data_IF_920984672013
#
_entry.id   IF_920984672013
#
_cell.length_a   1.000
_cell.length_b   1.000
_cell.length_c   1.000
_cell.angle_alpha   90.00
_cell.angle_beta   90.00
_cell.angle_gamma   90.00
#
_symmetry.space_group_name_H-M   'P 1'
#
loop_
_entity.id
_entity.type
_entity.pdbx_description
1 polymer ?
#
# COMPACT_ATOMS: atom_id res chain seq x y z
N UNK A 1 -15.99 3.44 -0.26
CA UNK A 1 -16.22 3.52 1.13
C UNK A 1 -14.48 3.00 2.02
N UNK A 2 -14.29 2.17 1.38
CA UNK A 2 -12.87 1.14 1.57
C UNK A 2 -11.65 2.33 1.74
N UNK A 3 -11.09 3.14 0.34
CA UNK A 3 -10.51 4.21 0.51
C UNK A 3 -10.96 5.25 1.55
N UNK A 4 -11.72 5.38 2.32
CA UNK A 4 -12.04 6.46 3.20
C UNK A 4 -12.00 6.05 4.38
N UNK A 5 -11.90 5.04 5.08
CA UNK A 5 -11.85 4.35 6.56
C UNK A 5 -10.01 4.82 6.15
N UNK A 6 -9.50 4.62 5.06
CA UNK A 6 -8.09 4.65 5.08
C UNK A 6 -7.50 6.30 5.26
N UNK A 7 -8.79 7.06 4.66
CA UNK A 7 -8.19 8.30 4.48
C UNK A 7 -8.59 8.89 5.82
N UNK A 8 -9.45 8.54 6.94
CA UNK A 8 -9.65 9.03 7.77
C UNK A 8 -8.80 8.10 9.54
N UNK A 9 -8.51 7.30 9.13
CA UNK A 9 -6.77 7.20 10.39
C UNK A 9 -5.90 7.80 9.60
N UNK A 10 -5.63 8.27 8.13
CA UNK A 10 -4.67 9.20 7.50
C UNK A 10 -4.79 10.55 8.39
N UNK A 11 -5.83 11.24 8.28
CA UNK A 11 -6.36 12.33 8.95
C UNK A 11 -6.33 12.45 10.56
N UNK A 12 -6.46 11.37 10.95
CA UNK A 12 -6.04 11.37 12.63
C UNK A 12 -4.45 11.42 12.67
N UNK A 13 -3.92 10.76 12.18
CA UNK A 13 -2.16 10.82 12.14
C UNK A 13 -1.63 12.15 11.91
N UNK A 14 -2.40 13.01 11.18
CA UNK A 14 -2.04 14.06 10.74
C UNK A 14 -2.39 15.19 11.70
N UNK A 15 -3.28 15.15 12.21
CA UNK A 15 -3.96 15.83 13.50
C UNK A 15 -3.14 15.55 14.68
N UNK A 16 -3.07 14.20 15.05
CA UNK A 16 -2.02 13.87 15.84
C UNK A 16 -0.67 14.66 15.87
N UNK A 17 -0.15 14.40 15.22
CA UNK A 17 0.91 15.11 14.11
C UNK A 17 1.04 16.56 14.89
N UNK A 18 0.04 17.31 13.83
CA UNK A 18 0.15 18.71 14.56
C UNK A 18 -0.05 19.10 15.59
N UNK A 19 -0.97 18.60 16.45
CA UNK A 19 -1.18 19.22 17.75
C UNK A 19 -0.32 18.55 19.04
N UNK A 20 0.22 17.36 18.63
CA UNK A 20 1.72 17.46 19.45
C UNK A 20 3.10 18.30 19.18
N UNK A 21 3.60 18.19 18.03
CA UNK A 21 4.60 18.58 17.15
C UNK A 21 4.69 20.31 16.82
N UNK A 22 3.01 20.80 17.03
CA UNK A 22 2.92 21.69 16.00
C UNK A 22 3.33 22.02 14.71
N UNK A 23 3.74 21.36 14.14
CA UNK A 23 4.21 21.25 12.66
C UNK A 23 3.76 19.88 11.71
N UNK A 24 3.81 20.32 11.11
CA UNK A 24 3.67 19.16 9.66
C UNK A 24 4.96 19.30 8.53
N UNK A 25 5.32 19.43 8.98
CA UNK A 25 6.85 19.74 8.18
C UNK A 25 8.14 18.81 8.14
N UNK A 26 8.06 17.66 7.33
CA UNK A 26 8.82 16.89 7.69
C UNK A 26 9.84 16.53 8.65
N UNK A 27 10.87 17.98 8.03
CA UNK A 27 12.22 18.00 8.67
C UNK A 27 12.21 17.91 10.42
N UNK A 28 11.34 18.97 10.40
CA UNK A 28 10.65 19.21 11.89
C UNK A 28 10.29 18.81 12.59
N UNK A 29 9.45 17.99 12.25
CA UNK A 29 8.72 16.97 12.57
C UNK A 29 9.98 15.77 13.43
N UNK A 30 10.84 15.45 12.12
CA UNK A 30 11.78 14.13 12.30
C UNK A 30 12.98 14.74 13.88
N UNK A 31 13.09 15.76 13.61
CA UNK A 31 14.24 16.57 14.42
C UNK A 31 13.49 16.83 15.84
N UNK A 32 12.03 16.61 15.80
CA UNK A 32 11.30 16.79 17.51
C UNK A 32 11.23 15.21 17.66
N UNK A 33 10.86 14.07 17.14
CA UNK A 33 10.71 12.60 17.63
C UNK A 33 11.76 12.44 18.61
N UNK A 34 12.93 12.64 19.20
CA UNK A 34 13.42 12.47 20.40
C UNK A 34 12.46 12.53 21.26
N UNK A 35 12.19 14.20 20.99
CA UNK A 35 11.40 14.65 22.85
C UNK A 35 10.33 14.20 23.03
N UNK A 36 9.59 13.21 21.66
CA UNK A 36 8.55 12.12 22.46
C UNK A 36 8.45 10.85 22.69
N UNK A 37 9.77 10.33 22.82
CA UNK A 37 9.54 9.03 22.73
C UNK A 37 9.18 8.55 23.60
N UNK A 38 9.39 9.09 24.79
CA UNK A 38 8.62 8.10 26.05
C UNK A 38 7.21 8.75 26.19
N UNK A 39 6.77 9.87 25.58
CA UNK A 39 5.39 10.19 26.03
C UNK A 39 4.67 9.04 25.70
N UNK A 40 4.10 8.50 27.08
CA UNK A 40 3.10 7.28 26.31
C UNK A 40 1.16 7.78 26.72
N UNK A 41 0.76 7.13 26.13
CA UNK A 41 -0.57 7.29 25.39
C UNK A 41 -1.18 6.63 26.07
N UNK A 42 -2.69 6.68 26.62
CA UNK A 42 -3.73 5.59 26.71
C UNK A 42 -4.30 5.94 25.66
N UNK A 43 -4.59 4.58 25.29
CA UNK A 43 -5.80 4.75 23.67
C UNK A 43 -6.59 3.16 24.40
N UNK A 44 -8.17 3.43 24.47
CA UNK A 44 -8.97 2.43 24.88
C UNK A 44 -8.62 1.48 26.02
N UNK A 45 -7.87 2.05 27.04
CA UNK A 45 -7.27 1.36 28.29
C UNK A 45 -5.94 0.52 27.61
N UNK A 46 -5.05 0.56 26.88
CA UNK A 46 -3.80 -0.26 26.25
C UNK A 46 -2.90 1.32 26.96
N UNK A 47 -1.59 1.25 27.32
CA UNK A 47 -0.53 2.40 27.06
C UNK A 47 0.18 1.82 25.95
N UNK A 48 0.25 2.85 25.09
CA UNK A 48 1.24 2.99 24.02
C UNK A 48 1.94 4.11 23.96
N UNK A 49 2.81 4.40 23.07
CA UNK A 49 3.83 5.78 23.29
C UNK A 49 3.38 6.41 22.04
N UNK A 50 3.30 7.65 22.20
CA UNK A 50 2.54 8.81 21.18
C UNK A 50 2.52 8.40 19.75
N UNK A 51 4.28 7.81 19.52
CA UNK A 51 4.86 8.22 18.14
C UNK A 51 4.01 6.03 17.91
N UNK A 52 3.99 5.38 18.28
CA UNK A 52 3.35 4.27 18.04
C UNK A 52 2.04 4.81 17.78
N UNK A 53 1.47 5.35 18.46
CA UNK A 53 0.11 5.65 17.65
C UNK A 53 -0.13 6.42 16.44
N UNK A 54 0.79 7.29 16.57
CA UNK A 54 0.68 8.11 15.32
C UNK A 54 1.11 7.08 13.86
N UNK A 55 2.21 6.33 14.11
CA UNK A 55 2.09 5.39 13.30
C UNK A 55 1.49 4.42 12.78
N UNK A 56 1.29 4.04 13.71
CA UNK A 56 -0.20 3.35 13.67
C UNK A 56 -1.54 3.74 12.71
N UNK A 57 -2.16 5.21 12.80
CA UNK A 57 -3.05 6.06 12.07
C UNK A 57 -2.25 5.93 10.73
N UNK A 58 -1.14 6.26 10.42
CA UNK A 58 -0.27 6.79 9.20
C UNK A 58 -0.40 5.70 8.39
N UNK A 59 -0.16 4.51 8.84
CA UNK A 59 0.07 2.86 8.33
C UNK A 59 -1.53 2.80 8.07
N UNK A 60 -2.44 2.73 8.74
CA UNK A 60 -3.94 2.94 8.16
C UNK A 60 -3.79 3.84 7.34
N UNK A 61 -3.89 4.52 6.93
CA UNK A 61 -3.78 5.44 5.42
C UNK A 61 -3.16 5.08 4.65
N UNK A 62 -1.68 4.19 4.86
CA UNK A 62 -0.93 3.60 3.65
C UNK A 62 -1.86 2.20 3.45
N UNK A 63 -2.81 1.50 4.34
CA UNK A 63 -2.93 0.22 3.63
C UNK A 63 -3.96 -0.06 3.20
N UNK A 64 -5.11 1.45 3.46
CA UNK A 64 -6.14 1.76 2.13
C UNK A 64 -5.94 2.63 1.01
N UNK A 65 -4.90 3.30 0.50
CA UNK A 65 -4.81 3.60 -0.73
C UNK A 65 -3.31 2.37 -1.10
N UNK A 66 -2.64 1.28 -0.63
CA UNK A 66 -2.15 0.66 -0.80
C UNK A 66 -2.44 -0.73 -1.02
N UNK A 67 -4.44 -0.63 -0.50
CA UNK A 67 -5.06 -2.16 -0.87
C UNK A 67 -4.55 -3.42 -0.38
N UNK A 68 -3.88 -2.93 1.13
CA UNK A 68 -3.39 -4.28 1.69
C UNK A 68 -4.68 -4.93 2.54
N UNK A 69 -4.25 -5.99 3.14
CA UNK A 69 -5.02 -7.42 3.45
C UNK A 69 -6.43 -6.28 4.48
N UNK A 70 -7.42 -6.67 4.72
CA UNK A 70 -8.61 -6.00 4.78
C UNK A 70 -9.29 -4.60 4.05
N UNK A 71 -8.31 -4.17 3.71
CA UNK A 71 -8.43 -2.48 2.72
C UNK A 71 -8.41 -2.96 1.35
N UNK A 72 -8.43 -4.09 0.43
CA UNK A 72 -7.89 -4.52 -0.67
C UNK A 72 -9.39 -4.28 -2.00
N UNK A 73 -10.44 -4.33 -1.17
CA UNK A 73 -11.43 -5.07 -2.36
C UNK A 73 -11.71 -3.77 -2.98
N UNK A 74 -11.32 -2.47 -3.35
CA UNK A 74 -11.58 -1.92 -4.07
C UNK A 74 -10.60 -2.10 -5.30
N UNK A 75 -9.42 -2.49 -5.00
CA UNK A 75 -8.44 -2.48 -6.02
C UNK A 75 -9.27 -3.89 -7.37
N UNK A 76 -9.06 -4.35 -7.27
CA UNK A 76 -10.11 -5.30 -8.57
C UNK A 76 -11.50 -5.05 -8.82
N UNK A 77 -12.30 -3.97 -8.17
CA UNK A 77 -13.47 -3.40 -9.09
C UNK A 77 -13.17 -1.91 -9.32
N UNK A 78 -11.72 -1.45 -9.26
CA UNK A 78 -11.10 -0.19 -10.17
C UNK A 78 -10.86 -1.05 -11.58
N UNK A 79 -10.78 -2.36 -11.80
CA UNK A 79 -10.66 -2.82 -13.18
C UNK A 79 -11.76 -2.35 -14.27
N UNK A 80 -12.72 -1.84 -13.35
CA UNK A 80 -14.10 -1.80 -15.15
C UNK A 80 -13.73 -0.52 -16.04
N UNK A 81 -12.41 0.12 -15.42
CA UNK A 81 -11.89 1.62 -16.33
C UNK A 81 -11.33 1.08 -17.22
N UNK A 82 -10.88 1.84 -18.38
CA UNK A 82 -10.07 1.44 -19.34
C UNK A 82 -8.83 1.08 -19.10
N UNK A 83 -7.94 0.45 -19.78
CA UNK A 83 -6.89 -0.24 -19.73
C UNK A 83 -5.73 0.85 -19.15
N UNK A 84 -5.53 1.34 -20.04
CA UNK A 84 -4.65 2.69 -19.54
C UNK A 84 -4.46 3.39 -18.18
N UNK A 85 -5.89 3.83 -18.25
CA UNK A 85 -6.16 4.41 -16.56
C UNK A 85 -5.59 3.24 -15.43
N UNK A 86 -6.20 2.00 -15.64
CA UNK A 86 -6.10 1.23 -14.60
C UNK A 86 -4.32 0.93 -14.78
N UNK A 87 -3.29 0.95 -15.68
CA UNK A 87 -2.10 0.49 -15.71
C UNK A 87 -1.52 1.87 -15.11
N UNK A 88 -2.45 3.32 -14.87
CA UNK A 88 -1.64 4.05 -14.48
C UNK A 88 -1.60 4.28 -12.58
N UNK A 89 -3.14 4.02 -12.64
CA UNK A 89 -3.59 3.97 -10.86
C UNK A 89 -2.69 2.42 -10.21
N UNK A 90 -2.99 1.24 -11.24
CA UNK A 90 -2.16 0.70 -10.07
C UNK A 90 -0.24 0.41 -10.53
N UNK A 91 0.20 1.01 -11.51
CA UNK A 91 1.67 0.63 -11.46
C UNK A 91 2.18 1.87 -10.85
N UNK A 92 2.10 2.98 -11.26
CA UNK A 92 2.81 3.81 -10.58
C UNK A 92 2.49 5.40 -9.43
N UNK A 93 1.27 5.15 -9.42
CA UNK A 93 0.66 6.42 -8.70
C UNK A 93 -0.18 6.01 -7.54
N UNK A 94 -1.70 5.72 -7.68
CA UNK A 94 -2.38 5.96 -6.13
C UNK A 94 -1.45 4.37 -4.84
N UNK A 95 -1.48 3.09 -5.90
CA UNK A 95 -1.03 2.46 -4.70
C UNK A 95 -0.04 1.92 -4.38
N UNK A 96 0.93 3.15 -4.76
CA UNK A 96 2.44 2.84 -4.37
C UNK A 96 2.82 4.07 -3.84
N UNK A 97 1.82 5.18 -3.51
CA UNK A 97 1.88 6.13 -2.37
C UNK A 97 2.32 5.90 -0.91
N UNK A 98 0.96 4.65 -0.46
CA UNK A 98 1.33 3.90 0.99
C UNK A 98 2.96 3.85 1.23
N UNK A 99 3.58 2.97 0.58
CA UNK A 99 4.51 2.06 0.64
C UNK A 99 5.53 3.35 0.53
N UNK A 100 5.38 4.67 -0.34
CA UNK A 100 6.65 5.42 -0.18
C UNK A 100 6.13 6.43 1.18
N UNK A 101 5.01 6.96 1.71
CA UNK A 101 4.67 7.44 3.12
C UNK A 101 5.44 6.49 3.99
N UNK A 102 5.29 5.54 4.23
CA UNK A 102 6.09 4.57 5.22
C UNK A 102 7.52 4.56 5.08
N UNK A 103 8.44 4.72 3.82
CA UNK A 103 9.66 4.86 3.63
C UNK A 103 10.10 6.19 3.73
N UNK A 104 9.44 7.08 3.84
CA UNK A 104 9.26 8.65 4.10
C UNK A 104 9.52 9.22 5.28
N UNK A 105 8.57 8.64 6.43
CA UNK A 105 8.11 8.75 7.63
C UNK A 105 8.96 7.52 7.91
N UNK A 106 9.87 6.99 7.70
CA UNK A 106 10.97 6.00 8.11
C UNK A 106 11.67 6.77 9.43
N UNK A 107 11.87 7.86 9.70
CA UNK A 107 12.69 7.92 11.03
C UNK A 107 11.17 8.57 12.40
N UNK A 108 10.35 8.41 11.84
CA UNK A 108 9.14 7.96 13.05
C UNK A 108 8.64 6.46 13.17
N UNK A 109 8.89 6.02 12.08
CA UNK A 109 8.09 4.09 12.35
C UNK A 109 9.70 3.16 13.33
N UNK A 110 10.88 4.10 12.95
CA UNK A 110 12.00 3.52 13.38
C UNK A 110 11.93 3.65 15.02
N UNK A 111 11.35 4.31 15.60
CA UNK A 111 11.28 4.54 17.16
C UNK A 111 9.89 3.73 17.67
N UNK A 112 8.97 2.85 16.80
CA UNK A 112 8.06 2.43 17.47
C UNK A 112 8.20 0.78 16.17
N UNK A 113 8.84 -0.36 17.50
CA UNK A 113 8.81 -1.32 16.61
C UNK A 113 7.62 -2.08 16.64
N UNK A 114 6.67 -1.99 17.56
CA UNK A 114 5.31 -2.13 17.33
C UNK A 114 4.47 -1.91 16.48
N UNK A 115 4.77 -0.38 15.63
CA UNK A 115 4.56 -0.49 14.43
C UNK A 115 5.33 -1.04 12.89
N UNK A 116 6.18 -1.13 13.03
CA UNK A 116 7.06 -1.90 12.25
C UNK A 116 6.67 -3.37 12.13
N UNK A 117 6.50 -4.08 13.39
CA UNK A 117 6.26 -5.42 12.99
C UNK A 117 4.70 -5.21 13.00
N UNK A 118 3.58 -4.74 12.69
CA UNK A 118 2.56 -4.52 12.67
C UNK A 118 2.67 -4.27 10.92
N UNK A 119 3.17 -3.51 10.23
CA UNK A 119 3.34 -3.29 8.97
C UNK A 119 4.23 -4.16 8.27
N UNK A 120 4.64 -5.16 8.59
CA UNK A 120 5.70 -6.78 8.73
C UNK A 120 4.36 -7.15 8.07
N UNK A 121 3.61 -8.03 9.26
CA UNK A 121 2.93 -8.75 9.40
C UNK A 121 1.47 -8.70 8.44
N UNK A 122 1.35 -7.24 8.49
CA UNK A 122 0.01 -7.00 7.00
C UNK A 122 0.74 -7.18 5.77
N UNK A 123 1.83 -6.65 5.68
CA UNK A 123 2.63 -6.74 4.23
C UNK A 123 2.61 -8.34 3.69
N UNK A 124 3.10 -9.04 4.77
CA UNK A 124 3.53 -10.70 4.81
C UNK A 124 2.05 -11.49 4.29
N UNK A 125 0.86 -10.97 5.47
CA UNK A 125 -0.66 -11.65 5.03
C UNK A 125 -0.84 -11.29 3.83
N UNK A 126 -0.77 -9.91 3.44
CA UNK A 126 -1.64 -9.53 2.05
C UNK A 126 -0.60 -10.12 0.82
N UNK A 127 0.74 -10.27 1.05
CA UNK A 127 1.47 -10.96 -0.19
C UNK A 127 1.00 -12.39 -0.74
N UNK A 128 0.84 -13.21 0.66
CA UNK A 128 0.27 -14.66 0.79
C UNK A 128 -1.27 -14.40 -0.04
N UNK A 129 -1.98 -13.96 0.58
CA UNK A 129 -3.63 -13.61 0.50
C UNK A 129 -3.74 -13.19 -1.09
N UNK A 130 -3.66 -12.03 -1.57
CA UNK A 130 -3.16 -12.06 -2.63
C UNK A 130 -2.79 -12.87 -3.82
N UNK A 131 -1.76 -12.89 -3.91
CA UNK A 131 -1.19 -14.14 -4.50
C UNK A 131 -1.81 -15.42 -4.94
N UNK A 132 -2.36 -15.97 -3.72
CA UNK A 132 -3.30 -17.36 -3.45
C UNK A 132 -4.62 -16.30 -4.41
N UNK A 133 -5.17 -15.36 -4.23
CA UNK A 133 -6.19 -15.00 -5.01
C UNK A 133 -6.12 -15.08 -6.68
N UNK A 134 -5.09 -14.57 -6.74
CA UNK A 134 -4.87 -14.23 -8.15
C UNK A 134 -4.73 -15.61 -8.95
N UNK A 135 -4.53 -16.68 -8.39
CA UNK A 135 -4.24 -17.84 -9.50
C UNK A 135 -5.83 -18.52 -9.72
N UNK A 136 -6.70 -18.17 -8.99
CA UNK A 136 -8.30 -18.77 -9.34
C UNK A 136 -8.74 -17.39 -10.05
N UNK A 137 -8.43 -16.47 -10.65
CA UNK A 137 -8.93 -15.43 -11.17
C UNK A 137 -9.45 -16.05 -12.49
N UNK A 138 -10.68 -15.55 -13.27
CA UNK A 138 -10.21 -15.49 -14.61
C UNK A 138 -10.35 -14.42 -15.11
N UNK A 139 -10.37 -13.16 -15.38
CA UNK A 139 -10.24 -11.81 -15.76
C UNK A 139 -8.47 -11.55 -15.76
N UNK A 140 -8.13 -11.41 -17.03
CA UNK A 140 -6.75 -10.95 -17.01
C UNK A 140 -6.53 -9.87 -16.09
N UNK A 141 -7.10 -8.45 -16.38
CA UNK A 141 -7.16 -7.56 -15.29
C UNK A 141 -6.82 -7.84 -14.03
N UNK A 142 -8.08 -8.37 -13.13
CA UNK A 142 -8.21 -8.76 -11.89
C UNK A 142 -6.66 -9.58 -11.18
N UNK A 143 -6.59 -10.63 -12.73
CA UNK A 143 -5.14 -11.41 -12.02
C UNK A 143 -3.75 -10.24 -11.47
N UNK A 144 -3.96 -9.51 -12.95
CA UNK A 144 -2.28 -8.44 -13.19
C UNK A 144 -2.79 -7.49 -11.91
N UNK A 145 -4.30 -7.39 -11.17
CA UNK A 145 -4.84 -6.34 -10.19
C UNK A 145 -3.90 -6.70 -8.48
N UNK A 146 -4.74 -8.32 -8.77
CA UNK A 146 -4.32 -9.04 -7.66
C UNK A 146 -2.54 -9.40 -7.26
N UNK A 147 -2.15 -9.70 -8.26
CA UNK A 147 -0.78 -9.95 -8.31
C UNK A 147 0.11 -8.38 -8.13
N UNK A 148 -0.41 -7.03 -8.10
CA UNK A 148 0.08 -5.76 -7.61
C UNK A 148 -0.04 -6.07 -6.27
N UNK A 149 -1.46 -6.25 -6.05
CA UNK A 149 -1.44 -6.18 -4.41
C UNK A 149 -0.59 -6.88 -3.62
N UNK A 150 -0.10 -8.06 -4.44
CA UNK A 150 0.53 -8.96 -3.72
C UNK A 150 1.88 -8.25 -3.53
N UNK A 151 2.64 -7.87 -4.73
CA UNK A 151 3.71 -6.88 -4.87
C UNK A 151 4.06 -5.98 -3.96
N UNK A 152 2.97 -5.32 -3.50
CA UNK A 152 2.89 -3.92 -2.43
C UNK A 152 2.73 -4.53 -1.00
N UNK A 153 2.45 -5.43 -0.66
CA UNK A 153 2.62 -6.56 0.32
C UNK A 153 4.12 -6.52 0.53
N UNK A 154 4.74 -7.53 -0.31
CA UNK A 154 6.65 -7.61 -0.09
C UNK A 154 7.07 -6.37 0.00
N UNK A 155 6.86 -5.49 -0.65
CA UNK A 155 6.80 -4.01 -0.03
C UNK A 155 6.79 -3.22 0.73
N UNK A 156 5.89 -3.46 1.97
CA UNK A 156 5.54 -3.25 3.57
C UNK A 156 6.17 -4.14 4.02
N UNK A 157 6.37 -5.55 3.59
CA UNK A 157 7.29 -6.57 4.51
C UNK A 157 8.47 -6.16 4.41
N UNK A 158 9.13 -5.74 3.43
CA UNK A 158 10.72 -5.15 3.18
C UNK A 158 10.34 -3.45 3.71
N UNK A 159 10.14 -2.97 3.76
CA UNK A 159 10.15 -1.37 4.97
C UNK A 159 9.59 -2.21 6.45
N UNK A 160 8.55 -2.67 6.82
CA UNK A 160 8.77 -3.30 8.22
C UNK A 160 9.85 -3.55 8.67
N UNK A 161 10.55 -4.57 8.13
CA UNK A 161 11.85 -5.22 8.61
C UNK A 161 13.13 -4.14 8.02
N UNK A 162 12.32 -2.79 7.66
CA UNK A 162 13.65 -2.27 8.07
C UNK A 162 14.50 -1.40 7.21
N UNK A 163 14.17 -2.56 5.95
CA UNK A 163 14.77 -2.84 4.09
C UNK A 163 14.42 -1.62 3.95
N UNK A 164 14.12 -0.57 3.88
CA UNK A 164 13.63 0.84 2.97
C UNK A 164 14.25 1.14 1.59
N UNK A 165 15.64 0.82 1.79
CA UNK A 165 15.98 1.34 0.05
C UNK A 165 15.54 -0.05 -0.48
N UNK A 166 15.19 -1.25 0.06
CA UNK A 166 14.75 -2.69 -1.19
C UNK A 166 13.43 -2.22 -1.40
N UNK A 167 12.74 -1.93 -0.32
CA UNK A 167 10.94 -1.47 -0.76
C UNK A 167 11.29 -0.67 -1.82
N UNK A 168 11.80 0.56 -1.75
CA UNK A 168 11.95 1.96 -2.37
C UNK A 168 12.52 1.06 -3.50
N UNK A 169 13.43 0.32 -4.36
CA UNK A 169 13.65 -0.19 -5.27
C UNK A 169 12.80 -1.04 -6.05
N UNK A 170 12.22 -1.60 -5.49
CA UNK A 170 10.83 -2.96 -5.61
C UNK A 170 10.14 -2.06 -6.29
N UNK A 171 9.70 -0.92 -5.53
CA UNK A 171 8.33 0.14 -6.03
C UNK A 171 8.80 0.57 -7.29
N UNK A 172 10.25 0.99 -7.86
CA UNK A 172 10.58 1.43 -8.66
C UNK A 172 10.39 0.74 -10.08
N UNK A 173 11.18 -0.55 -9.50
CA UNK A 173 10.97 -1.58 -10.83
C UNK A 173 9.37 -2.17 -10.80
N UNK A 174 9.17 -1.86 -10.23
CA UNK A 174 7.64 -2.52 -10.09
C UNK A 174 6.67 -1.44 -11.03
N UNK A 175 6.43 0.07 -11.04
CA UNK A 175 6.08 1.18 -11.74
C UNK A 175 6.21 0.97 -12.65
N UNK A 176 7.05 0.10 -13.63
CA UNK A 176 7.86 -0.35 -14.84
C UNK A 176 7.27 -1.69 -15.62
N UNK A 177 7.44 -2.56 -15.01
CA UNK A 177 6.86 -3.86 -14.61
C UNK A 177 5.49 -3.87 -15.15
N UNK A 178 4.52 -3.68 -14.19
CA UNK A 178 3.31 -3.60 -13.77
C UNK A 178 2.65 -2.49 -14.85
N UNK A 179 3.37 -1.60 -15.46
CA UNK A 179 2.23 -0.98 -16.48
C UNK A 179 2.59 -1.79 -17.55
N UNK A 180 3.68 -2.18 -18.27
CA UNK A 180 4.28 -3.27 -19.28
C UNK A 180 2.85 -4.24 -19.17
N UNK A 181 2.78 -5.13 -18.36
CA UNK A 181 1.92 -6.24 -17.93
C UNK A 181 0.06 -5.62 -18.26
N UNK A 182 -0.11 -4.36 -17.78
CA UNK A 182 -1.43 -3.79 -18.08
C UNK A 182 -1.81 -3.42 -18.98
N UNK A 183 -0.41 -2.70 -20.09
CA UNK A 183 -0.97 -2.16 -21.51
C UNK A 183 -0.43 -3.81 -22.36
N UNK A 184 0.00 -4.66 -22.07
CA UNK A 184 0.10 -5.87 -22.96
C UNK A 184 -1.55 -6.52 -22.47
N UNK A 185 -1.86 -6.76 -21.42
CA UNK A 185 -3.38 -7.42 -21.05
C UNK A 185 -4.50 -6.39 -21.95
N UNK A 186 -4.34 -5.05 -22.09
CA UNK A 186 -5.10 -4.39 -22.90
C UNK A 186 -4.70 -4.54 -24.09
N UNK A 187 -3.94 -4.95 -25.05
CA UNK A 187 -3.71 -5.15 -26.17
C UNK A 187 -3.63 -6.44 -26.49
N UNK A 188 -4.22 -7.41 -25.54
CA UNK A 188 -4.24 -8.89 -25.75
C UNK A 188 -6.22 -8.67 -25.98
N UNK A 189 -6.20 -8.28 -24.98
CA UNK A 189 -8.48 -7.50 -24.62
C UNK A 189 -8.78 -7.16 -25.92
N UNK A 190 -8.13 -6.07 -26.71
CA UNK A 190 -8.40 -5.39 -27.79
C UNK A 190 -8.24 -6.86 -29.31
N UNK A 191 -7.30 -7.34 -29.11
CA UNK A 191 -7.24 -8.46 -30.38
C UNK A 191 -8.25 -9.36 -30.01
N UNK A 192 -8.66 -10.17 -28.73
CA UNK A 192 -9.74 -10.90 -28.58
C UNK A 192 -11.22 -10.02 -28.52
N UNK A 193 -11.33 -8.99 -29.31
CA UNK A 193 -12.87 -8.34 -29.09
C UNK A 193 -13.20 -8.10 -28.13
N UNK A 194 -12.28 -7.08 -27.12
CA UNK A 194 -12.63 -6.91 -25.48
C UNK A 194 -13.34 -7.89 -24.65
N UNK A 195 -12.66 -9.60 -25.03
CA UNK A 195 -13.02 -10.29 -23.79
C UNK A 195 -11.94 -10.12 -22.83
N UNK A 196 -12.53 -10.43 -21.77
CA UNK A 196 -11.63 -10.18 -20.81
C UNK A 196 -11.41 -11.53 -19.60
N UNK A 197 -12.16 -12.87 -20.03
CA UNK A 197 -11.80 -13.67 -19.61
C UNK A 197 -11.27 -15.13 -20.34
N UNK A 198 -9.96 -15.31 -19.39
CA UNK A 198 -8.69 -16.27 -19.80
C UNK A 198 -9.02 -17.86 -20.53
N UNK A 199 -10.52 -18.12 -20.08
CA UNK A 199 -10.60 -19.79 -20.45
C UNK A 199 -11.51 -19.34 -21.88
N UNK A 200 -11.62 -18.33 -22.33
CA UNK A 200 -12.28 -17.95 -23.70
C UNK A 200 -11.07 -17.49 -24.73
N UNK A 201 -10.03 -17.09 -24.21
CA UNK A 201 -8.72 -16.73 -25.40
C UNK A 201 -7.52 -17.75 -25.14
N UNK A 202 -7.51 -18.05 -27.03
CA UNK A 202 -6.70 -19.13 -27.15
C UNK A 202 -5.64 -19.00 -28.48
N UNK A 203 -4.75 -19.72 -28.62
CA UNK A 203 -3.82 -19.52 -29.98
C UNK A 203 -3.59 -18.44 -30.23
N UNK A 204 -3.11 -17.42 -29.65
CA UNK A 204 -2.30 -15.94 -29.22
C UNK A 204 -1.02 -16.35 -29.27
N UNK A 205 -0.09 -15.68 -30.69
CA UNK A 205 0.87 -16.20 -31.28
C UNK A 205 1.43 -14.54 -31.79
#
# INVERSE_FOLDING_TARGET
IVNRVGDFGLAIGIFLLFFYFGTINFQEVFDLVPQFIEKKFVFFGFETTLITLICLFLFIGAMGKSAQFLLHTWLPDAMEGPTPVSALIHAATMVTAGVFLVVRCSPLFEYSQMALNLVTIVGMITAIFAASVALVQNDIKKIVAYSTCSQLGYMFFAAGVGAYHVAMFHLFTHAFFKALLFLGSGSVIHAFKDEQDIRNMGGVR
#
